data_IF_388348181786
#
_entry.id   IF_388348181786
#
_cell.length_a   1.000
_cell.length_b   1.000
_cell.length_c   1.000
_cell.angle_alpha   90.00
_cell.angle_beta   90.00
_cell.angle_gamma   90.00
#
_symmetry.space_group_name_H-M   'P 1'
#
loop_
_entity.id
_entity.type
_entity.pdbx_description
1 polymer ?
#
# COMPACT_ATOMS: atom_id res chain seq x y z
N UNK A 1 24.49 18.74 -1.80
CA UNK A 1 24.41 17.40 -2.36
C UNK A 1 23.33 16.68 -2.07
N UNK A 2 23.08 16.16 -3.22
CA UNK A 2 21.93 15.49 -3.48
C UNK A 2 21.90 13.66 -3.27
N UNK A 3 21.24 13.21 -1.98
CA UNK A 3 21.02 11.80 -1.73
C UNK A 3 20.63 11.14 -3.36
N UNK A 4 21.69 10.84 -3.59
CA UNK A 4 21.58 9.89 -4.64
C UNK A 4 20.90 8.34 -4.12
N UNK A 5 20.56 7.58 -5.47
CA UNK A 5 19.96 6.15 -5.23
C UNK A 5 21.31 5.50 -4.55
N UNK A 6 22.58 5.44 -4.87
CA UNK A 6 23.49 4.98 -4.31
C UNK A 6 23.63 5.06 -2.48
N UNK A 7 23.41 6.56 -2.10
CA UNK A 7 23.38 6.81 -0.92
C UNK A 7 22.34 6.03 -0.13
N UNK A 8 21.30 6.41 -0.50
CA UNK A 8 19.90 5.40 -0.15
C UNK A 8 19.75 4.01 -0.38
N UNK A 9 20.09 3.25 -0.65
CA UNK A 9 20.77 1.64 -0.99
C UNK A 9 21.73 1.64 0.17
N UNK A 10 22.94 2.37 0.50
CA UNK A 10 23.61 2.05 1.79
C UNK A 10 22.65 2.18 2.70
N UNK A 11 22.26 3.35 2.61
CA UNK A 11 21.14 3.53 4.31
C UNK A 11 20.15 2.40 4.16
N UNK A 12 19.83 1.88 3.30
CA UNK A 12 18.50 0.75 3.20
C UNK A 12 19.42 -0.57 3.72
N UNK A 13 21.03 -0.82 3.75
CA UNK A 13 21.35 -1.52 3.92
C UNK A 13 21.67 -1.35 5.67
N UNK A 14 22.25 -0.62 5.59
CA UNK A 14 22.19 -0.20 7.45
C UNK A 14 20.74 -0.29 8.23
N UNK A 15 20.00 -0.12 7.38
CA UNK A 15 18.57 -0.17 8.54
C UNK A 15 18.07 -1.37 8.79
N UNK A 16 18.56 -2.10 7.23
CA UNK A 16 17.78 -4.26 7.15
C UNK A 16 18.97 -4.64 8.15
N UNK A 17 20.38 -4.36 8.39
CA UNK A 17 21.15 -4.96 9.73
C UNK A 17 20.89 -4.58 10.74
N UNK A 18 20.47 -3.14 10.92
CA UNK A 18 20.12 -3.04 12.83
C UNK A 18 18.25 -3.45 13.30
N UNK A 19 17.63 -3.37 11.83
CA UNK A 19 16.26 -3.96 12.55
C UNK A 19 16.23 -5.70 12.29
N UNK A 20 17.17 -6.02 11.16
CA UNK A 20 17.14 -7.13 10.61
C UNK A 20 15.98 -7.52 9.40
N UNK A 21 16.06 -8.21 8.41
CA UNK A 21 15.16 -8.20 7.26
C UNK A 21 13.81 -9.10 8.10
N UNK A 22 14.01 -10.23 8.65
CA UNK A 22 12.41 -10.52 9.13
C UNK A 22 11.47 -10.00 10.44
N UNK A 23 11.97 -8.74 10.72
CA UNK A 23 11.38 -7.79 11.74
C UNK A 23 10.58 -6.87 10.23
N UNK A 24 11.31 -6.52 9.55
CA UNK A 24 11.11 -5.78 8.70
C UNK A 24 9.54 -6.09 8.25
N UNK A 25 9.77 -7.36 7.36
CA UNK A 25 9.09 -8.36 6.76
C UNK A 25 8.02 -8.59 7.25
N UNK A 26 7.96 -8.52 8.34
CA UNK A 26 6.78 -9.23 9.31
C UNK A 26 5.89 -7.99 9.46
N UNK A 27 6.22 -6.52 9.53
CA UNK A 27 5.38 -5.40 9.73
C UNK A 27 5.16 -5.31 8.54
N UNK A 28 5.96 -5.07 7.50
CA UNK A 28 5.25 -4.76 6.28
C UNK A 28 4.24 -5.36 5.53
N UNK A 29 4.26 -7.00 6.18
CA UNK A 29 3.23 -8.04 5.83
C UNK A 29 2.02 -7.74 6.38
N UNK A 30 1.50 -7.30 7.89
CA UNK A 30 0.85 -6.23 8.65
C UNK A 30 0.40 -5.60 7.89
N UNK A 31 0.79 -4.57 7.58
CA UNK A 31 0.76 -3.38 7.34
C UNK A 31 0.01 -3.50 5.48
N UNK A 32 0.51 -4.86 5.02
CA UNK A 32 0.22 -4.60 3.58
C UNK A 32 -0.76 -5.25 3.71
N UNK A 33 -1.43 -5.90 3.98
CA UNK A 33 -2.88 -6.52 4.37
C UNK A 33 -3.68 -5.43 4.74
N UNK A 34 -2.97 -4.49 5.90
CA UNK A 34 -4.58 -3.49 6.38
C UNK A 34 -5.13 -2.53 5.39
N UNK A 35 -3.51 -2.36 4.30
CA UNK A 35 -3.58 -1.52 2.94
C UNK A 35 -4.33 -1.75 1.97
N UNK A 36 -4.29 -3.48 1.77
CA UNK A 36 -4.98 -4.07 0.71
C UNK A 36 -6.69 -4.34 0.93
N UNK A 37 -6.94 -4.45 2.22
CA UNK A 37 -8.03 -4.47 2.72
C UNK A 37 -9.07 -3.35 2.64
N UNK A 38 -8.06 -2.01 3.12
CA UNK A 38 -8.61 -0.48 3.11
C UNK A 38 -8.72 -0.46 1.56
N UNK A 39 -7.52 -0.62 0.40
CA UNK A 39 -7.39 -0.37 -0.66
C UNK A 39 -9.19 -1.43 -1.29
N UNK A 40 -9.22 -2.29 -1.07
CA UNK A 40 -10.38 -3.16 -1.25
C UNK A 40 -11.71 -2.24 -1.05
N UNK A 41 -12.14 -1.90 0.34
CA UNK A 41 -12.97 -1.06 0.62
C UNK A 41 -13.21 0.41 0.04
N UNK A 42 -12.37 0.67 -0.37
CA UNK A 42 -12.66 2.02 -1.00
C UNK A 42 -12.74 1.72 -2.67
N UNK A 43 -12.55 0.82 -2.78
CA UNK A 43 -12.89 0.28 -4.48
C UNK A 43 -14.65 -0.57 -4.33
N UNK A 44 -15.08 -1.27 -3.44
CA UNK A 44 -16.60 -1.16 -3.25
C UNK A 44 -17.15 -0.02 -3.28
N UNK A 45 -16.61 0.86 -2.32
CA UNK A 45 -17.57 2.22 -2.26
C UNK A 45 -17.77 2.87 -3.91
N UNK A 46 -16.57 2.59 -4.14
CA UNK A 46 -16.42 3.35 -5.75
C UNK A 46 -17.76 2.41 -6.73
N UNK A 47 -17.48 1.10 -6.33
CA UNK A 47 -18.67 0.33 -7.38
C UNK A 47 -20.09 0.66 -7.21
N UNK A 48 -20.16 0.80 -5.87
CA UNK A 48 -21.73 0.93 -5.14
C UNK A 48 -22.06 1.91 -5.65
N UNK A 49 -21.62 3.38 -5.81
CA UNK A 49 -21.85 4.30 -5.93
C UNK A 49 -22.06 4.51 -8.10
N UNK A 50 -21.08 3.11 -8.75
CA UNK A 50 -21.60 3.69 -10.01
C UNK A 50 -22.40 2.28 -10.37
N UNK A 51 -22.92 2.05 -9.41
CA UNK A 51 -24.15 0.56 -10.13
C UNK A 51 -25.51 1.33 -9.49
N UNK A 52 -25.47 2.42 -8.87
CA UNK A 52 -26.83 3.04 -8.61
C UNK A 52 -27.16 3.91 -9.29
N UNK A 53 -26.20 4.76 -9.83
CA UNK A 53 -26.58 5.73 -11.50
C UNK A 53 -26.94 5.14 -12.57
N UNK A 54 -26.84 3.29 -13.03
CA UNK A 54 -27.53 3.15 -14.48
C UNK A 54 -28.57 2.48 -13.91
N UNK A 55 -29.28 2.48 -13.10
CA UNK A 55 -30.86 1.75 -13.03
C UNK A 55 -31.91 2.79 -13.27
N UNK A 56 -31.69 4.26 -13.14
CA UNK A 56 -32.65 5.16 -13.57
C UNK A 56 -33.07 5.75 -14.83
N UNK A 57 -32.28 4.87 -15.88
CA UNK A 57 -32.33 5.61 -17.11
C UNK A 57 -32.95 4.77 -18.45
N UNK A 58 -33.62 3.79 -17.81
CA UNK A 58 -34.82 3.00 -18.60
C UNK A 58 -35.73 2.64 -18.06
N UNK A 59 -36.61 3.47 -17.52
CA UNK A 59 -38.22 3.44 -17.05
C UNK A 59 -38.79 5.01 -18.44
#
# INVERSE_FOLDING_TARGET
MKLGPTELIIILVIVLVLFGVGRIGKIGGEMGRGISEFRKGLKVGEDTDAKAENSDKKA
#
